data_IF_711923022856
#
_entry.id   IF_711923022856
#
_cell.length_a   1.000
_cell.length_b   1.000
_cell.length_c   1.000
_cell.angle_alpha   90.00
_cell.angle_beta   90.00
_cell.angle_gamma   90.00
#
_symmetry.space_group_name_H-M   'P 1'
#
loop_
_entity.id
_entity.type
_entity.pdbx_description
1 polymer ?
#
# COMPACT_ATOMS: atom_id res chain seq x y z
N UNK A 1 4.18 0.70 8.09
CA UNK A 1 3.35 0.86 7.23
C UNK A 1 2.72 -0.02 6.56
N UNK A 2 1.23 0.23 6.43
CA UNK A 2 0.33 -0.92 6.10
C UNK A 2 -0.03 -0.64 4.73
N UNK A 3 -0.24 -1.54 4.25
CA UNK A 3 -0.15 -1.77 2.39
C UNK A 3 -1.42 -2.68 1.52
N UNK A 4 -2.34 -1.71 0.91
CA UNK A 4 -3.20 -3.06 0.54
C UNK A 4 -3.37 -2.47 -1.14
N UNK A 5 -4.98 -2.94 -1.68
CA UNK A 5 -5.43 -2.48 -3.18
C UNK A 5 -6.37 -1.83 -2.98
N UNK A 6 -6.83 -0.59 -3.21
CA UNK A 6 -8.27 0.36 -3.60
C UNK A 6 -8.94 -0.18 -4.84
N UNK A 7 -9.62 -1.22 -4.49
CA UNK A 7 -11.27 -1.23 -5.32
C UNK A 7 -11.49 -0.16 -5.80
N UNK A 8 -11.55 0.48 -7.04
CA UNK A 8 -12.22 1.30 -7.64
C UNK A 8 -13.21 0.51 -8.72
N UNK A 9 -14.49 1.69 -8.29
CA UNK A 9 -16.00 1.42 -8.50
C UNK A 9 -16.32 1.39 -10.21
N UNK A 10 -16.46 0.20 -10.72
CA UNK A 10 -16.83 0.25 -12.47
C UNK A 10 -15.01 -0.06 -12.66
N UNK A 11 -15.30 0.70 -14.28
CA UNK A 11 -14.17 0.12 -15.36
C UNK A 11 -12.54 0.33 -14.75
N UNK A 12 -12.74 1.11 -13.84
CA UNK A 12 -11.31 2.00 -13.06
C UNK A 12 -10.72 0.89 -12.99
N UNK A 13 -8.85 1.57 -12.89
CA UNK A 13 -8.17 0.66 -12.73
C UNK A 13 -7.59 0.88 -10.95
N UNK A 14 -7.59 -0.51 -10.41
CA UNK A 14 -7.37 -0.89 -9.15
C UNK A 14 -5.90 -0.08 -8.70
N UNK A 15 -5.43 0.55 -7.46
CA UNK A 15 -4.78 1.33 -7.37
C UNK A 15 -3.61 0.17 -5.85
N UNK A 16 -2.55 0.61 -5.77
CA UNK A 16 -1.83 0.40 -4.85
C UNK A 16 -1.76 1.19 -4.05
N UNK A 17 -2.25 1.20 -1.85
CA UNK A 17 -2.15 2.10 -1.76
C UNK A 17 -1.28 1.77 -0.47
N UNK A 18 -0.60 3.06 0.46
CA UNK A 18 -0.32 2.01 1.88
C UNK A 18 -1.05 3.80 2.81
N UNK A 19 -1.06 3.19 3.97
CA UNK A 19 -1.02 4.45 5.25
C UNK A 19 -0.49 3.81 6.72
N UNK A 20 -0.21 4.81 7.22
CA UNK A 20 0.31 4.16 8.56
C UNK A 20 -0.38 3.45 9.66
N UNK A 21 -0.37 2.02 9.58
CA UNK A 21 -0.54 1.37 10.84
C UNK A 21 -0.83 1.55 11.59
N UNK A 22 -2.19 1.26 11.92
CA UNK A 22 -2.99 1.63 13.12
C UNK A 22 -4.05 2.67 13.08
N UNK A 23 -3.61 3.37 11.79
CA UNK A 23 -4.45 4.75 11.12
C UNK A 23 -5.27 3.89 10.54
N UNK A 24 -6.21 4.93 10.38
CA UNK A 24 -7.41 4.75 9.43
C UNK A 24 -7.16 4.57 7.73
N UNK A 25 -6.73 4.04 6.97
CA UNK A 25 -7.09 3.80 6.00
C UNK A 25 -7.68 5.33 4.77
N UNK A 26 -8.58 5.47 5.44
CA UNK A 26 -9.13 6.46 4.56
C UNK A 26 -10.07 7.45 6.25
N UNK A 27 -9.04 8.90 5.19
CA UNK A 27 -8.90 9.20 4.06
C UNK A 27 -7.24 9.67 4.10
N UNK A 28 -6.56 8.67 5.19
CA UNK A 28 -5.02 9.02 5.29
C UNK A 28 -4.18 7.84 4.72
N UNK A 29 -4.35 7.47 3.45
CA UNK A 29 -3.73 6.41 2.54
C UNK A 29 -3.16 7.09 1.33
N UNK A 30 -2.23 7.30 0.96
CA UNK A 30 -1.69 7.62 -0.16
C UNK A 30 -2.04 6.31 -1.45
N UNK A 31 -2.08 6.96 -2.39
CA UNK A 31 -2.28 6.21 -4.00
C UNK A 31 -0.92 6.18 -4.26
N UNK A 32 -0.52 4.70 -4.99
CA UNK A 32 1.24 4.88 -5.59
C UNK A 32 1.24 4.57 -6.85
N UNK A 33 0.64 3.37 -6.95
CA UNK A 33 0.04 3.47 -8.75
C UNK A 33 -0.89 2.50 -8.99
N UNK A 34 -1.10 2.32 -10.23
CA UNK A 34 -2.37 1.22 -10.57
C UNK A 34 -1.44 -0.22 -10.24
N UNK A 35 -2.65 -1.17 -10.31
CA UNK A 35 -2.10 -2.66 -9.65
C UNK A 35 -1.69 -3.41 -10.13
N UNK A 36 -1.80 -3.43 -11.75
CA UNK A 36 -0.89 -3.85 -12.57
C UNK A 36 0.19 -3.68 -12.78
N UNK A 37 1.20 -2.34 -12.43
CA UNK A 37 2.29 -2.15 -11.78
C UNK A 37 2.92 -2.77 -10.44
N UNK A 38 4.07 -2.94 -10.19
CA UNK A 38 4.95 -2.65 -9.04
C UNK A 38 4.75 -1.76 -8.22
N UNK A 39 4.33 -2.17 -6.67
CA UNK A 39 4.45 -0.74 -5.94
C UNK A 39 6.14 -0.31 -5.53
N UNK A 40 6.83 -1.11 -5.79
CA UNK A 40 8.17 -1.18 -5.60
C UNK A 40 8.82 -0.29 -6.49
N UNK A 41 10.15 0.52 -5.43
CA UNK A 41 11.20 1.50 -6.20
C UNK A 41 10.64 2.24 -7.05
N UNK A 42 9.32 3.13 -6.02
CA UNK A 42 8.87 4.27 -6.00
C UNK A 42 8.91 4.68 -4.49
N UNK A 43 9.54 5.81 -4.34
CA UNK A 43 9.33 6.55 -3.28
C UNK A 43 7.76 7.15 -2.86
N UNK A 44 7.26 6.63 -1.84
CA UNK A 44 6.12 7.71 -1.58
C UNK A 44 6.41 8.51 0.11
N UNK A 45 5.25 9.46 0.40
CA UNK A 45 5.52 9.90 1.38
C UNK A 45 3.92 9.35 2.54
N UNK A 46 4.45 9.56 3.76
CA UNK A 46 3.62 9.14 4.56
C UNK A 46 3.88 10.10 5.88
N UNK A 47 2.80 11.25 5.78
CA UNK A 47 3.04 12.43 6.64
C UNK A 47 4.18 13.27 5.98
N UNK A 48 5.31 13.44 7.10
CA UNK A 48 6.69 13.99 6.62
C UNK A 48 7.71 13.16 6.20
N UNK A 49 7.57 11.67 6.15
CA UNK A 49 8.54 10.60 6.35
C UNK A 49 8.31 10.02 4.74
N UNK A 50 9.59 9.83 4.26
CA UNK A 50 9.68 9.78 2.61
C UNK A 50 10.13 7.66 2.84
N UNK A 51 9.01 7.11 2.22
CA UNK A 51 9.19 5.52 2.42
C UNK A 51 9.54 5.13 0.84
N UNK A 52 10.25 3.72 0.52
CA UNK A 52 10.31 3.10 -0.47
C UNK A 52 9.77 1.68 -0.30
N UNK A 53 8.79 0.92 -1.13
CA UNK A 53 8.71 -0.51 -0.65
C UNK A 53 9.47 -1.30 -2.02
N UNK A 54 10.25 -2.47 -1.48
CA UNK A 54 11.45 -3.03 -1.88
C UNK A 54 10.95 -4.10 -2.17
N UNK A 55 11.79 -5.57 -2.45
CA UNK A 55 11.22 -6.96 -2.69
C UNK A 55 9.96 -7.26 -3.15
N UNK A 56 9.34 -6.83 -4.52
CA UNK A 56 8.25 -7.12 -5.14
C UNK A 56 8.51 -8.09 -6.24
N UNK A 57 8.88 -9.49 -5.97
CA UNK A 57 9.63 -10.03 -6.64
C UNK A 57 8.37 -11.80 -6.76
N UNK A 58 7.33 -11.12 -6.83
CA UNK A 58 6.31 -12.73 -6.64
C UNK A 58 5.09 -11.98 -7.70
N UNK A 59 4.11 -12.51 -8.32
CA UNK A 59 2.77 -12.97 -9.17
C UNK A 59 2.14 -11.56 -8.51
N UNK A 60 1.92 -11.13 -7.71
CA UNK A 60 1.35 -10.04 -7.14
C UNK A 60 1.85 -8.80 -6.52
N UNK A 61 2.84 -9.01 -7.44
CA UNK A 61 3.62 -7.76 -6.81
C UNK A 61 3.83 -7.29 -5.13
N UNK A 62 3.42 -7.94 -4.26
CA UNK A 62 3.43 -7.19 -3.05
C UNK A 62 4.79 -7.33 -2.38
N UNK A 63 5.03 -6.13 -1.93
CA UNK A 63 6.50 -5.82 -1.14
C UNK A 63 6.83 -7.02 0.02
N UNK A 64 8.06 -6.96 -0.17
CA UNK A 64 8.67 -7.85 1.18
C UNK A 64 9.26 -7.08 2.46
N UNK A 65 9.78 -5.73 1.82
CA UNK A 65 10.60 -5.14 2.81
C UNK A 65 10.39 -3.59 2.25
N UNK A 66 10.49 -2.61 3.11
CA UNK A 66 10.45 -1.29 3.07
C UNK A 66 11.77 -0.09 3.90
N UNK A 67 11.82 0.66 2.84
CA UNK A 67 13.42 1.22 2.92
C UNK A 67 13.12 2.56 3.28
N UNK A 68 13.93 3.75 3.85
CA UNK A 68 14.34 5.13 4.37
C UNK A 68 14.09 5.35 2.94
N UNK A 69 14.26 7.07 3.12
CA UNK A 69 14.66 8.18 2.27
C UNK A 69 16.09 7.62 1.99
N UNK A 70 17.12 7.13 2.42
CA UNK A 70 18.24 6.84 2.02
C UNK A 70 18.44 5.44 1.80
N UNK A 71 17.50 4.98 1.02
CA UNK A 71 17.41 3.97 0.48
C UNK A 71 17.67 2.19 1.41
N UNK A 72 17.80 2.73 2.94
CA UNK A 72 18.32 1.78 4.12
C UNK A 72 17.48 1.21 4.23
N UNK A 73 17.40 -0.63 4.64
CA UNK A 73 15.96 -1.10 5.04
C UNK A 73 15.55 -0.40 6.69
N UNK A 74 14.21 -0.56 6.44
CA UNK A 74 13.67 -0.22 8.55
C UNK A 74 12.80 -0.85 8.81
N UNK A 75 12.22 -2.62 7.78
CA UNK A 75 11.31 -2.98 8.24
C UNK A 75 11.23 -4.14 7.22
N UNK A 76 10.93 -5.60 7.69
CA UNK A 76 9.94 -6.35 6.64
C UNK A 76 9.01 -6.15 6.94
N UNK A 77 8.25 -6.62 5.23
CA UNK A 77 6.50 -6.46 5.43
C UNK A 77 6.24 -8.19 5.80
N UNK A 78 4.94 -8.33 6.10
CA UNK A 78 3.85 -9.37 6.28
C UNK A 78 2.94 -9.28 5.61
N UNK A 79 2.48 -10.37 4.89
CA UNK A 79 1.13 -10.54 4.66
C UNK A 79 0.34 -10.91 5.61
N UNK A 80 -1.20 -10.33 5.75
CA UNK A 80 -2.27 -10.27 6.07
C UNK A 80 -3.31 -10.69 5.78
N UNK A 81 -4.50 -11.19 6.39
CA UNK A 81 -5.23 -11.63 5.97
C UNK A 81 -6.71 -11.08 4.69
N UNK A 82 -6.13 -10.27 4.34
CA UNK A 82 -7.16 -9.71 2.93
C UNK A 82 -7.84 -9.26 3.63
N UNK A 83 -8.18 -8.49 4.90
CA UNK A 83 -8.93 -7.87 5.46
C UNK A 83 -9.46 -6.75 4.59
N UNK A 84 -11.21 -6.55 4.23
CA UNK A 84 -11.63 -5.17 3.21
C UNK A 84 -12.03 -4.39 4.49
N UNK A 85 -11.76 -3.13 4.32
CA UNK A 85 -12.00 -1.50 4.86
C UNK A 85 -12.94 -1.12 3.87
N UNK A 86 -13.92 -1.06 4.46
CA UNK A 86 -15.23 0.06 3.27
C UNK A 86 -14.67 1.64 3.92
N UNK A 87 -14.66 2.69 2.54
CA UNK A 87 -14.50 3.85 2.79
C UNK A 87 -14.94 4.60 2.19
N UNK A 88 -15.63 5.50 2.62
CA UNK A 88 -17.12 6.81 2.17
C UNK A 88 -17.94 6.11 2.05
N UNK A 89 -18.75 5.52 2.46
CA UNK A 89 -19.86 5.25 2.51
C UNK A 89 -20.16 4.28 1.34
N UNK A 90 -19.07 3.43 1.00
CA UNK A 90 -19.11 2.49 -0.28
C UNK A 90 -18.60 3.07 -1.84
N UNK A 91 -17.77 4.37 -1.57
CA UNK A 91 -17.53 4.98 -2.75
C UNK A 91 -16.34 4.23 -3.02
N UNK A 92 -15.37 3.87 -2.41
CA UNK A 92 -14.47 2.72 -2.63
C UNK A 92 -14.04 1.80 -1.45
N UNK A 93 -13.50 0.41 -1.78
CA UNK A 93 -12.92 -0.45 -0.83
C UNK A 93 -11.42 -0.65 -0.60
N UNK A 94 -10.85 -0.82 0.38
CA UNK A 94 -9.14 -1.51 0.45
C UNK A 94 -9.55 -2.73 0.74
N UNK A 95 -8.61 -3.76 0.19
CA UNK A 95 -8.21 -5.11 0.64
C UNK A 95 -6.61 -4.42 0.91
N UNK A 96 -6.32 -5.07 2.34
CA UNK A 96 -5.42 -4.78 3.53
C UNK A 96 -4.39 -5.95 3.24
N UNK A 97 -3.82 -5.75 2.02
CA UNK A 97 -2.57 -6.83 1.76
C UNK A 97 -1.48 -7.01 2.96
N UNK A 98 -0.93 -6.32 3.80
CA UNK A 98 0.15 -6.46 5.05
C UNK A 98 0.49 -5.39 5.05
N UNK A 99 1.44 -5.26 6.17
CA UNK A 99 2.35 -4.25 7.35
C UNK A 99 3.35 -4.88 6.92
N UNK A 100 3.65 -3.12 6.75
CA UNK A 100 5.33 -3.56 7.04
C UNK A 100 5.73 -1.88 8.30
#
# INVERSE_FOLDING_TARGET
VAFGQQLQNNDQTNHWVAWVDGDKACPGMQVLDVLTDKPCEKAFTLGEVVYTFSGCSGDAGAPTSILDSSDSPIGACSSDSNDKINCHDGLHDIIKHGTC
#
